data_IF_471367435564
#
_entry.id   IF_471367435564
#
_cell.length_a   1.000
_cell.length_b   1.000
_cell.length_c   1.000
_cell.angle_alpha   90.00
_cell.angle_beta   90.00
_cell.angle_gamma   90.00
#
_symmetry.space_group_name_H-M   'P 1'
#
loop_
_entity.id
_entity.type
_entity.pdbx_description
1 polymer ?
#
# COMPACT_ATOMS: atom_id res chain seq x y z
N UNK A 1 -5.25 -2.33 -29.33
CA UNK A 1 -4.97 -2.54 -27.45
C UNK A 1 -6.24 -3.50 -26.72
N UNK A 2 -5.21 -4.18 -26.18
CA UNK A 2 -6.50 -4.74 -24.68
C UNK A 2 -7.02 -4.00 -24.39
N UNK A 3 -7.77 -3.28 -23.16
CA UNK A 3 -7.48 -2.23 -21.96
C UNK A 3 -7.97 -3.40 -20.73
N UNK A 4 -7.15 -4.16 -19.92
CA UNK A 4 -7.24 -4.99 -19.37
C UNK A 4 -7.49 -3.89 -17.65
N UNK A 5 -9.06 -3.55 -17.77
CA UNK A 5 -9.62 -2.99 -16.52
C UNK A 5 -9.79 -3.67 -15.72
N UNK A 6 -9.49 -3.98 -14.97
CA UNK A 6 -9.58 -4.57 -13.67
C UNK A 6 -10.84 -3.85 -12.88
N UNK A 7 -12.33 -4.57 -13.58
CA UNK A 7 -13.30 -4.57 -12.67
C UNK A 7 -13.69 -5.33 -11.54
N UNK A 8 -13.42 -4.46 -10.24
CA UNK A 8 -14.26 -4.35 -9.17
C UNK A 8 -13.69 -6.04 -8.46
N UNK A 9 -12.53 -5.68 -7.78
CA UNK A 9 -12.73 -6.54 -6.46
C UNK A 9 -13.63 -5.52 -5.38
N UNK A 10 -14.81 -6.18 -4.84
CA UNK A 10 -15.10 -4.80 -4.48
C UNK A 10 -14.68 -4.23 -2.69
N UNK A 11 -14.67 -3.51 -2.76
CA UNK A 11 -14.15 -2.75 -1.73
C UNK A 11 -13.05 -1.86 -2.07
N UNK A 12 -12.35 -1.20 -2.97
CA UNK A 12 -11.81 -0.45 -2.80
C UNK A 12 -11.61 0.42 -1.27
N UNK A 13 -10.45 0.01 -0.79
CA UNK A 13 -10.05 0.77 0.19
C UNK A 13 -8.93 0.18 1.06
N UNK A 14 -7.98 0.23 0.85
CA UNK A 14 -6.64 -0.33 1.89
C UNK A 14 -7.46 -1.43 3.10
N UNK A 15 -7.37 -2.95 2.85
CA UNK A 15 -7.91 -3.86 3.44
C UNK A 15 -6.08 -3.84 4.99
N UNK A 16 -6.87 -3.45 6.11
CA UNK A 16 -5.86 -3.54 7.52
C UNK A 16 -6.24 -4.88 7.96
N UNK A 17 -4.61 -5.56 7.94
CA UNK A 17 -5.07 -7.06 8.58
C UNK A 17 -4.06 -6.98 9.65
N UNK A 18 -4.03 -7.05 10.42
CA UNK A 18 -3.25 -7.07 11.87
C UNK A 18 -3.21 -8.45 12.66
N UNK A 19 -3.59 -9.38 12.34
CA UNK A 19 -3.11 -10.71 12.28
C UNK A 19 -2.10 -11.46 11.69
N UNK A 20 -1.21 -12.28 11.77
CA UNK A 20 -0.15 -12.90 11.36
C UNK A 20 -1.25 -14.32 10.49
N UNK A 21 -1.09 -14.73 9.45
CA UNK A 21 -0.28 -14.22 8.37
C UNK A 21 -0.15 -13.23 7.70
N UNK A 22 -1.10 -12.61 8.00
CA UNK A 22 -1.80 -11.18 7.55
C UNK A 22 -2.49 -11.95 5.46
N UNK A 23 -2.91 -13.37 6.15
CA UNK A 23 -3.59 -13.36 4.36
C UNK A 23 -5.08 -12.69 4.18
N UNK A 24 -4.94 -12.44 2.86
CA UNK A 24 -5.75 -11.71 1.93
C UNK A 24 -6.16 -12.97 1.20
N UNK A 25 -7.76 -13.60 0.90
CA UNK A 25 -8.30 -13.83 -0.36
C UNK A 25 -9.39 -13.21 -0.52
N UNK A 26 -9.23 -13.49 -2.69
CA UNK A 26 -10.13 -12.34 -3.06
C UNK A 26 -10.36 -13.32 -4.51
N UNK A 27 -11.37 -12.77 -4.97
CA UNK A 27 -11.72 -13.15 -6.59
C UNK A 27 -11.38 -11.84 -7.27
N UNK A 28 -10.54 -12.67 -8.23
CA UNK A 28 -11.01 -11.50 -9.81
C UNK A 28 -10.59 -12.04 -10.81
N UNK A 29 -10.81 -10.85 -12.28
CA UNK A 29 -10.85 -11.17 -13.59
C UNK A 29 -9.03 -11.04 -14.27
N UNK A 30 -8.52 -9.85 -13.56
CA UNK A 30 -7.62 -8.94 -13.93
C UNK A 30 -5.98 -9.33 -13.02
N UNK A 31 -5.28 -9.35 -13.88
CA UNK A 31 -3.77 -8.86 -13.01
C UNK A 31 -3.58 -7.15 -12.68
N UNK A 32 -2.95 -7.04 -11.98
CA UNK A 32 -2.59 -5.26 -11.32
C UNK A 32 -1.30 -5.51 -10.48
N UNK A 33 -0.96 -4.44 -10.56
CA UNK A 33 0.34 -3.58 -9.46
C UNK A 33 -0.39 -3.26 -7.97
N UNK A 34 0.00 -4.16 -6.99
CA UNK A 34 -0.52 -3.44 -5.95
C UNK A 34 0.41 -3.06 -4.97
N UNK A 35 0.31 -2.07 -4.11
CA UNK A 35 1.06 -1.83 -3.17
C UNK A 35 0.78 -2.67 -1.28
N UNK A 36 1.31 -2.74 -0.92
CA UNK A 36 1.44 -3.26 0.14
C UNK A 36 2.48 -2.60 1.27
N UNK A 37 1.43 -2.09 2.41
CA UNK A 37 2.18 -1.10 3.17
C UNK A 37 2.10 -1.65 4.78
N UNK A 38 3.80 -2.04 5.07
CA UNK A 38 3.79 -2.63 6.35
C UNK A 38 4.11 -1.94 7.10
N UNK A 39 2.82 -1.79 8.46
CA UNK A 39 2.69 -0.98 9.71
C UNK A 39 4.25 -1.26 10.63
N UNK A 40 4.75 -0.64 10.76
CA UNK A 40 5.78 -1.44 12.20
C UNK A 40 5.12 -1.04 13.50
N UNK A 41 6.02 -2.09 14.26
CA UNK A 41 5.11 -1.72 15.66
C UNK A 41 6.21 -0.66 16.00
N UNK A 42 5.46 -0.28 17.27
CA UNK A 42 5.35 0.96 18.15
C UNK A 42 5.13 2.08 17.21
N UNK A 43 4.54 2.40 16.05
CA UNK A 43 4.75 3.36 14.30
C UNK A 43 5.78 3.91 14.56
N UNK A 44 7.23 2.55 14.13
CA UNK A 44 8.16 3.03 14.37
C UNK A 44 8.63 3.19 12.42
N UNK A 45 7.69 3.55 11.90
CA UNK A 45 7.95 3.29 10.37
C UNK A 45 6.80 2.77 9.46
N UNK A 46 6.73 3.46 8.00
CA UNK A 46 5.99 2.26 7.19
C UNK A 46 6.88 1.77 6.50
N UNK A 47 6.60 0.67 5.66
CA UNK A 47 7.18 0.10 4.44
C UNK A 47 6.31 -0.34 3.59
N UNK A 48 6.56 -0.02 2.27
CA UNK A 48 5.61 -0.05 0.86
C UNK A 48 6.42 -1.21 -0.01
N UNK A 49 5.81 -2.13 -0.03
CA UNK A 49 6.22 -2.91 -1.25
C UNK A 49 4.95 -3.20 -2.18
N UNK A 50 5.82 -3.03 -3.42
CA UNK A 50 5.02 -2.78 -4.95
C UNK A 50 5.31 -5.06 -4.87
N UNK A 51 3.78 -5.38 -5.45
CA UNK A 51 3.42 -6.55 -5.60
C UNK A 51 2.91 -6.51 -7.16
N UNK A 52 3.16 -7.37 -7.70
CA UNK A 52 2.61 -7.82 -9.37
C UNK A 52 1.83 -9.17 -8.70
N UNK A 53 0.41 -8.57 -8.99
CA UNK A 53 -0.53 -9.80 -8.99
C UNK A 53 -0.88 -10.16 -10.41
N UNK A 54 -0.12 -11.16 -10.77
CA UNK A 54 -0.39 -12.01 -12.25
C UNK A 54 -0.64 -13.46 -11.94
N UNK A 55 -0.85 -14.04 -13.38
CA UNK A 55 -1.58 -15.36 -13.24
C UNK A 55 -0.43 -16.02 -14.03
N UNK A 56 0.91 -16.26 -13.94
CA UNK A 56 2.06 -16.45 -14.80
C UNK A 56 2.34 -17.79 -13.91
N UNK A 57 2.15 -18.12 -13.34
CA UNK A 57 2.25 -19.37 -11.97
C UNK A 57 1.29 -19.26 -11.15
N UNK A 58 0.41 -20.61 -10.79
CA UNK A 58 -0.42 -20.94 -9.80
C UNK A 58 -0.05 -20.50 -8.21
N UNK A 59 1.23 -20.03 -8.42
CA UNK A 59 2.21 -20.37 -6.67
C UNK A 59 3.33 -19.31 -7.22
N UNK A 60 3.49 -18.18 -6.62
CA UNK A 60 4.98 -17.63 -6.75
C UNK A 60 5.18 -16.94 -5.40
N UNK A 61 6.44 -16.82 -4.79
CA UNK A 61 7.22 -16.02 -3.82
C UNK A 61 7.77 -15.06 -4.51
N UNK A 62 8.01 -13.77 -3.24
CA UNK A 62 8.94 -12.32 -3.77
C UNK A 62 9.34 -12.31 -2.63
N UNK A 63 10.89 -12.83 -2.15
CA UNK A 63 11.36 -12.28 -0.97
C UNK A 63 11.70 -10.71 -1.28
N UNK A 64 11.00 -10.42 0.01
CA UNK A 64 11.53 -8.32 0.30
C UNK A 64 12.79 -8.45 1.34
N UNK A 65 13.98 -7.45 1.00
CA UNK A 65 15.04 -7.22 1.80
C UNK A 65 14.22 -5.79 2.69
N UNK A 66 14.43 -5.82 3.80
CA UNK A 66 13.69 -4.80 4.41
C UNK A 66 14.65 -4.03 5.68
N UNK A 67 14.72 -2.66 5.41
CA UNK A 67 15.59 -2.07 6.66
C UNK A 67 14.89 -1.74 8.07
N UNK A 68 15.45 -2.35 8.92
CA UNK A 68 14.55 -1.61 10.32
C UNK A 68 15.30 -0.45 11.04
N UNK A 69 14.38 0.27 11.51
CA UNK A 69 15.20 1.47 12.20
C UNK A 69 15.40 0.96 13.74
N UNK A 70 16.50 0.91 14.36
CA UNK A 70 17.17 0.29 15.26
C UNK A 70 16.71 1.37 16.84
N UNK A 71 15.98 2.59 16.57
CA UNK A 71 15.90 3.80 17.34
C UNK A 71 14.32 3.55 18.19
N UNK A 72 14.04 1.99 18.24
CA UNK A 72 12.85 1.92 18.90
C UNK A 72 13.26 0.80 19.90
N UNK A 73 13.23 0.46 21.08
CA UNK A 73 13.58 -0.73 22.02
C UNK A 73 12.68 -2.03 21.99
N UNK A 74 11.25 -1.38 21.77
CA UNK A 74 10.63 -2.35 21.56
C UNK A 74 10.39 -3.33 20.45
N UNK A 75 10.67 -2.35 19.10
CA UNK A 75 11.13 -3.00 17.79
C UNK A 75 12.14 -4.14 17.83
N UNK A 76 13.26 -3.64 18.70
CA UNK A 76 14.65 -4.13 18.56
C UNK A 76 13.87 -5.49 19.38
N UNK A 77 13.70 -5.22 20.76
CA UNK A 77 13.25 -6.73 21.29
C UNK A 77 12.44 -7.98 20.14
N UNK A 78 11.63 -6.98 19.42
CA UNK A 78 11.13 -8.41 18.42
C UNK A 78 11.65 -8.99 16.95
N UNK A 79 12.46 -7.74 16.81
CA UNK A 79 13.57 -8.55 16.07
C UNK A 79 14.88 -9.43 16.27
N UNK A 80 15.24 -9.33 17.57
CA UNK A 80 15.76 -10.67 18.35
C UNK A 80 15.20 -11.82 17.99
N UNK A 81 13.99 -11.89 18.46
CA UNK A 81 13.59 -13.24 17.99
C UNK A 81 14.08 -13.90 16.89
N UNK A 82 14.10 -12.74 15.54
CA UNK A 82 14.11 -13.27 14.75
C UNK A 82 15.68 -13.52 14.03
N UNK A 83 16.49 -12.61 14.82
CA UNK A 83 17.82 -13.18 14.48
C UNK A 83 19.03 -11.55 15.34
N UNK A 84 20.20 -12.02 15.19
CA UNK A 84 20.86 -10.61 16.07
C UNK A 84 20.96 -9.34 14.98
N UNK A 85 20.42 -8.49 16.60
CA UNK A 85 20.10 -7.21 16.02
C UNK A 85 21.34 -6.24 16.66
N UNK A 86 21.57 -5.19 16.31
CA UNK A 86 22.99 -4.30 16.61
C UNK A 86 22.59 -3.02 17.46
N UNK A 87 23.20 -3.52 18.70
CA UNK A 87 22.55 -2.68 20.18
C UNK A 87 21.65 -3.29 21.11
N UNK A 88 21.26 -4.50 20.82
CA UNK A 88 20.14 -5.41 21.85
C UNK A 88 20.67 -6.89 21.66
N UNK A 89 21.18 -7.01 22.74
CA UNK A 89 21.83 -8.29 22.91
C UNK A 89 20.69 -9.21 23.69
N UNK A 90 20.01 -10.30 22.68
CA UNK A 90 18.93 -11.35 23.35
C UNK A 90 19.32 -11.92 24.39
N UNK A 91 18.89 -12.36 25.62
CA UNK A 91 19.02 -12.90 26.82
C UNK A 91 18.53 -14.71 26.10
N UNK A 92 20.03 -15.10 25.70
CA UNK A 92 20.35 -16.28 24.85
C UNK A 92 21.63 -16.23 24.30
N UNK A 93 22.26 -15.16 23.03
CA UNK A 93 23.61 -15.38 23.42
C UNK A 93 24.66 -14.89 24.11
N UNK A 94 25.39 -15.83 25.69
CA UNK A 94 26.35 -15.66 26.34
C UNK A 94 27.31 -16.86 26.61
N UNK A 95 27.80 -17.12 25.89
CA UNK A 95 28.92 -17.85 26.28
C UNK A 95 29.54 -16.76 27.30
N UNK A 96 29.44 -17.50 28.61
CA UNK A 96 30.20 -17.26 29.94
C UNK A 96 30.44 -15.60 30.43
N UNK A 97 30.39 -15.17 31.69
CA UNK A 97 29.98 -15.50 32.60
C UNK A 97 29.54 -14.45 34.24
N UNK A 98 28.52 -14.61 35.28
CA UNK A 98 28.40 -14.33 36.41
C UNK A 98 27.67 -13.43 36.82
N UNK A 99 26.83 -13.84 37.97
CA UNK A 99 26.33 -13.57 39.12
C UNK A 99 25.40 -12.43 39.33
N UNK A 100 23.99 -12.70 40.20
CA UNK A 100 23.29 -12.87 41.32
C UNK A 100 21.79 -12.69 40.45
N UNK A 101 20.81 -13.86 41.03
CA UNK A 101 19.85 -13.93 42.34
C UNK A 101 19.04 -12.22 42.30
N UNK A 102 17.58 -12.99 42.54
CA UNK A 102 16.90 -13.90 42.99
C UNK A 102 14.83 -13.22 42.44
N UNK A 103 14.22 -14.05 43.09
CA UNK A 103 12.63 -13.60 43.04
C UNK A 103 11.67 -13.57 42.34
N UNK A 104 10.79 -14.71 42.01
CA UNK A 104 9.53 -14.79 42.40
C UNK A 104 8.54 -14.13 41.49
N UNK A 105 7.71 -15.58 41.21
CA UNK A 105 6.29 -15.23 41.12
C UNK A 105 5.32 -14.54 41.06
N UNK A 106 4.33 -14.55 40.38
CA UNK A 106 3.11 -13.72 40.43
C UNK A 106 2.16 -14.44 39.41
N UNK A 107 0.48 -14.77 39.64
CA UNK A 107 -0.18 -15.65 39.07
C UNK A 107 -1.25 -14.78 38.47
N UNK A 108 -1.97 -15.45 36.96
CA UNK A 108 -3.08 -14.88 36.49
C UNK A 108 -3.66 -13.51 36.33
N UNK A 109 -4.63 -12.99 35.35
CA UNK A 109 -6.43 -13.50 34.95
C UNK A 109 -6.34 -13.18 33.77
N UNK A 110 -7.64 -13.86 33.38
CA UNK A 110 -8.21 -14.18 31.79
C UNK A 110 -9.03 -13.18 31.78
N UNK A 111 -9.60 -12.84 30.31
CA UNK A 111 -10.64 -12.07 29.33
C UNK A 111 -11.51 -11.69 28.22
N UNK A 112 -11.86 -12.36 28.18
CA UNK A 112 -12.77 -13.12 26.91
C UNK A 112 -13.63 -11.73 26.30
N UNK A 113 -13.69 -11.84 24.86
CA UNK A 113 -15.23 -11.37 24.07
C UNK A 113 -15.54 -10.36 23.70
N UNK A 114 -16.75 -10.65 22.39
CA UNK A 114 -17.20 -9.77 21.30
C UNK A 114 -17.40 -8.30 21.38
N UNK A 115 -17.63 -7.98 20.01
CA UNK A 115 -18.56 -8.34 19.26
C UNK A 115 -19.49 -7.06 18.67
N UNK A 116 -20.00 -6.96 17.17
CA UNK A 116 -21.00 -6.09 16.89
C UNK A 116 -20.89 -4.82 16.16
N UNK A 117 -20.91 -5.08 14.86
CA UNK A 117 -22.08 -4.45 13.86
C UNK A 117 -21.95 -3.14 13.20
N UNK A 118 -22.08 -2.85 12.31
CA UNK A 118 -23.24 -1.97 11.29
C UNK A 118 -22.97 -1.19 10.20
N UNK A 119 -22.81 -0.62 9.21
CA UNK A 119 -23.59 0.42 8.62
C UNK A 119 -22.60 1.10 7.83
N UNK A 120 -22.16 1.22 6.22
CA UNK A 120 -22.39 2.14 5.25
C UNK A 120 -22.54 3.83 5.39
N UNK A 121 -21.55 4.28 4.70
CA UNK A 121 -21.60 5.57 3.89
C UNK A 121 -19.87 5.66 3.52
N UNK A 122 -20.10 5.32 2.01
CA UNK A 122 -19.03 5.42 0.92
C UNK A 122 -18.34 7.19 1.03
N UNK A 123 -17.06 7.01 1.49
CA UNK A 123 -16.56 8.93 1.45
C UNK A 123 -15.93 9.11 0.24
N UNK A 124 -16.38 10.13 -0.83
CA UNK A 124 -16.35 10.60 -2.19
C UNK A 124 -14.94 11.38 -1.38
N UNK A 125 -13.24 10.83 -1.69
CA UNK A 125 -12.41 11.52 -1.81
C UNK A 125 -12.66 12.77 -2.74
N UNK A 126 -12.67 13.82 -2.27
CA UNK A 126 -12.66 15.16 -2.93
C UNK A 126 -11.31 15.60 -2.35
N UNK A 127 -10.42 15.52 -3.11
CA UNK A 127 -9.14 16.60 -3.54
C UNK A 127 -9.14 17.74 -4.23
N UNK A 128 -8.36 18.23 -3.40
CA UNK A 128 -8.61 19.93 -4.27
C UNK A 128 -9.94 20.51 -4.84
N UNK A 129 -11.26 20.01 -4.95
CA UNK A 129 -12.76 20.33 -5.42
C UNK A 129 -12.87 18.85 -6.42
N UNK A 130 -11.57 18.31 -6.98
CA UNK A 130 -12.36 17.42 -7.79
C UNK A 130 -12.55 15.63 -7.38
N UNK A 131 -13.33 15.51 -8.03
CA UNK A 131 -13.96 13.84 -7.35
C UNK A 131 -12.59 12.60 -8.02
N UNK A 132 -12.10 12.43 -7.51
CA UNK A 132 -10.92 11.77 -8.15
C UNK A 132 -11.91 10.40 -8.91
N UNK A 133 -12.71 9.71 -7.98
CA UNK A 133 -13.48 8.48 -8.61
C UNK A 133 -14.31 8.86 -9.96
N UNK A 134 -14.89 9.81 -10.29
CA UNK A 134 -15.43 10.32 -11.45
C UNK A 134 -14.14 10.84 -12.41
N UNK A 135 -13.07 11.36 -12.16
CA UNK A 135 -11.97 11.43 -12.66
C UNK A 135 -11.30 10.40 -13.74
N UNK A 136 -10.92 9.51 -12.92
CA UNK A 136 -10.94 8.02 -13.16
C UNK A 136 -12.29 7.56 -14.24
N UNK A 137 -12.93 7.57 -13.35
CA UNK A 137 -13.66 7.24 -14.75
C UNK A 137 -13.79 7.36 -16.01
N UNK A 138 -13.79 8.64 -16.39
CA UNK A 138 -13.63 10.04 -17.27
C UNK A 138 -12.24 9.64 -18.27
N UNK A 139 -11.16 9.30 -17.33
CA UNK A 139 -9.82 9.28 -17.89
C UNK A 139 -9.85 7.42 -19.07
N UNK A 140 -10.96 6.38 -18.40
CA UNK A 140 -11.01 5.54 -19.11
C UNK A 140 -11.79 5.14 -20.03
N UNK A 141 -12.59 6.77 -20.52
CA UNK A 141 -13.34 6.62 -21.85
C UNK A 141 -12.53 7.38 -22.62
N UNK A 142 -11.43 8.13 -22.00
CA UNK A 142 -10.86 8.88 -23.51
C UNK A 142 -10.21 7.98 -24.62
N UNK A 143 -10.31 8.50 -25.96
CA UNK A 143 -9.90 7.84 -27.36
C UNK A 143 -8.17 7.64 -26.78
N UNK A 144 -7.78 7.19 -27.71
CA UNK A 144 -6.46 7.15 -28.12
C UNK A 144 -5.34 8.74 -27.73
N UNK A 145 -6.04 9.46 -29.00
CA UNK A 145 -5.33 10.45 -29.45
C UNK A 145 -5.46 11.65 -27.78
N UNK A 146 -6.10 11.55 -27.03
CA UNK A 146 -6.70 12.12 -25.91
C UNK A 146 -5.86 11.47 -24.76
N UNK A 147 -5.74 10.34 -24.59
CA UNK A 147 -4.41 9.35 -23.56
C UNK A 147 -3.19 10.22 -24.00
N UNK A 148 -2.64 10.63 -25.08
CA UNK A 148 -1.46 11.09 -25.71
C UNK A 148 -1.44 12.30 -25.08
N UNK A 149 -2.48 13.28 -25.01
CA UNK A 149 -2.70 14.56 -24.45
C UNK A 149 -2.66 14.56 -23.08
N UNK A 150 -2.96 13.28 -22.25
CA UNK A 150 -2.92 13.61 -20.68
C UNK A 150 -1.81 12.93 -20.64
N UNK A 151 -1.07 12.22 -21.13
CA UNK A 151 0.30 12.16 -20.59
C UNK A 151 1.30 13.60 -20.83
N UNK A 152 0.84 14.00 -21.96
CA UNK A 152 1.74 15.20 -21.96
C UNK A 152 1.74 16.17 -21.43
N UNK A 153 0.16 16.64 -20.31
CA UNK A 153 -0.04 17.02 -19.79
C UNK A 153 0.00 16.80 -18.16
N UNK A 154 0.72 15.96 -17.82
CA UNK A 154 0.88 14.97 -16.62
C UNK A 154 2.73 15.14 -16.69
N UNK A 155 3.44 15.04 -17.85
CA UNK A 155 4.88 15.05 -18.42
C UNK A 155 5.34 16.87 -18.13
N UNK A 156 4.59 17.66 -18.69
CA UNK A 156 5.21 18.59 -18.56
C UNK A 156 4.54 19.52 -17.26
N UNK A 157 3.64 18.77 -16.33
CA UNK A 157 3.63 19.72 -14.78
C UNK A 157 4.57 18.48 -13.69
N UNK A 158 5.33 17.63 -14.34
CA UNK A 158 6.25 16.40 -13.20
C UNK A 158 6.60 17.32 -12.11
N UNK A 159 6.49 16.27 -10.89
CA UNK A 159 6.94 17.07 -9.77
C UNK A 159 7.43 15.71 -9.15
N UNK A 160 8.56 16.02 -7.92
CA UNK A 160 9.34 14.67 -7.40
C UNK A 160 8.08 14.18 -6.53
N UNK A 161 7.22 14.68 -5.91
CA UNK A 161 6.08 14.24 -5.04
C UNK A 161 4.81 12.78 -5.77
N UNK A 162 5.29 13.30 -7.34
CA UNK A 162 4.27 12.38 -8.06
C UNK A 162 4.78 11.55 -8.16
N UNK A 163 3.88 10.16 -8.62
CA UNK A 163 4.52 8.76 -8.81
C UNK A 163 3.40 8.49 -10.22
N UNK A 164 4.28 8.47 -11.26
CA UNK A 164 4.61 7.94 -12.63
C UNK A 164 5.72 7.13 -13.37
N UNK A 165 4.69 5.60 -14.04
CA UNK A 165 5.66 4.71 -14.42
C UNK A 165 5.61 4.59 -15.72
N UNK A 166 6.49 5.18 -16.86
CA UNK A 166 6.02 4.89 -17.94
C UNK A 166 6.82 3.57 -18.79
N UNK A 167 5.68 2.82 -19.10
CA UNK A 167 6.40 1.48 -19.91
C UNK A 167 6.48 1.56 -21.20
N UNK A 168 7.39 2.47 -22.06
CA UNK A 168 7.16 2.06 -23.15
C UNK A 168 7.17 1.01 -24.35
N UNK A 169 7.70 -0.33 -23.87
CA UNK A 169 7.53 -1.25 -24.70
C UNK A 169 6.13 -2.39 -24.73
N UNK A 170 5.41 -1.82 -23.86
CA UNK A 170 4.65 -2.11 -23.46
C UNK A 170 3.16 -1.36 -23.89
N UNK A 171 3.34 -0.12 -24.11
CA UNK A 171 2.38 1.42 -24.38
C UNK A 171 1.65 1.94 -23.23
N UNK A 172 2.10 1.29 -22.03
CA UNK A 172 1.38 2.00 -20.53
C UNK A 172 1.86 2.57 -19.88
N UNK A 173 1.33 3.56 -19.67
CA UNK A 173 1.35 4.77 -18.79
C UNK A 173 0.73 5.08 -17.63
N UNK A 174 1.50 4.63 -16.38
CA UNK A 174 0.41 4.48 -15.23
C UNK A 174 0.94 5.95 -14.22
N UNK A 175 -0.10 6.33 -13.57
CA UNK A 175 -0.20 7.79 -12.84
C UNK A 175 -1.09 7.26 -11.02
N UNK A 176 -0.74 7.80 -10.49
CA UNK A 176 -1.30 8.09 -9.42
C UNK A 176 -1.97 9.40 -8.82
N UNK A 177 -3.36 9.28 -9.17
CA UNK A 177 -3.86 10.44 -8.98
C UNK A 177 -4.14 11.32 -7.42
N UNK A 178 -3.82 10.63 -6.73
CA UNK A 178 -3.49 10.84 -5.30
C UNK A 178 -2.38 12.23 -4.92
N UNK A 179 -1.16 11.73 -5.65
CA UNK A 179 -0.18 12.14 -5.63
C UNK A 179 0.15 13.17 -6.85
N UNK A 180 -0.89 13.90 -7.50
CA UNK A 180 -0.73 15.02 -8.61
C UNK A 180 -1.25 15.71 -7.89
N UNK A 181 -0.24 17.19 -7.74
CA UNK A 181 -0.92 18.42 -7.27
C UNK A 181 -2.40 19.03 -7.81
N UNK A 182 -2.84 19.61 -6.91
CA UNK A 182 -4.44 20.35 -7.27
C UNK A 182 -4.74 20.68 -8.62
N UNK A 183 -3.55 21.23 -8.76
CA UNK A 183 -3.55 22.31 -10.08
C UNK A 183 -3.74 21.13 -10.89
N UNK A 184 -2.76 20.27 -11.43
CA UNK A 184 -2.39 19.47 -12.07
C UNK A 184 -4.57 18.38 -12.30
N UNK A 185 -4.79 17.95 -10.96
CA UNK A 185 -5.76 17.44 -11.06
C UNK A 185 -7.39 18.63 -11.67
N UNK A 186 -7.06 19.14 -11.10
CA UNK A 186 -8.24 20.25 -11.72
C UNK A 186 -8.25 20.36 -13.83
N UNK A 187 -6.69 20.71 -14.15
CA UNK A 187 -6.72 20.34 -15.48
C UNK A 187 -7.30 18.97 -15.99
N UNK A 188 -6.89 18.19 -15.47
CA UNK A 188 -7.16 16.76 -16.00
C UNK A 188 -8.63 16.85 -15.79
N UNK A 189 -9.26 17.14 -14.75
CA UNK A 189 -10.74 16.88 -15.21
C UNK A 189 -11.40 18.05 -16.02
N UNK A 190 -11.03 19.11 -15.87
CA UNK A 190 -12.50 20.14 -17.10
C UNK A 190 -11.26 19.53 -18.44
N UNK A 191 -10.10 19.06 -18.79
CA UNK A 191 -9.72 17.99 -19.93
C UNK A 191 -10.87 16.57 -20.39
N UNK A 192 -10.79 16.20 -19.69
CA UNK A 192 -11.91 14.59 -19.15
C UNK A 192 -12.96 15.38 -19.86
N UNK A 193 -13.72 15.95 -18.85
CA UNK A 193 -14.94 16.65 -18.17
C UNK A 193 -15.88 16.73 -20.01
N UNK A 194 -14.71 17.64 -21.04
CA UNK A 194 -14.70 17.86 -22.26
C UNK A 194 -15.14 16.60 -23.09
N UNK A 195 -14.14 15.97 -23.21
CA UNK A 195 -14.23 14.79 -23.97
C UNK A 195 -15.38 13.57 -23.90
N UNK A 196 -15.74 14.02 -22.52
CA UNK A 196 -16.54 12.36 -22.21
C UNK A 196 -18.16 12.51 -21.67
N UNK A 197 -18.70 14.02 -22.03
CA UNK A 197 -19.74 13.85 -21.70
C UNK A 197 -20.34 13.98 -20.27
N UNK A 198 -19.24 14.00 -19.01
CA UNK A 198 -19.61 13.57 -17.94
C UNK A 198 -20.13 14.94 -16.78
#
# INVERSE_FOLDING_TARGET
MKTSICKGIGNLTSQVLKKVPFKIEEQGWGEFDLGIVLHMVDKSGEHTLSHDLNFATNEYKNDHLLEFPTNRPGLLKLLAESGPVPGHNAPGASGTSAGGTDYATGDKRKGEDDGNKLRKKTKTIEKGSVDLERLADGLEKLGEDDLLEVVTMVNNNKTPDMYIKNVPDEGEFHMDLCTLPDRLLKSLWDFVKKRTEV
#
